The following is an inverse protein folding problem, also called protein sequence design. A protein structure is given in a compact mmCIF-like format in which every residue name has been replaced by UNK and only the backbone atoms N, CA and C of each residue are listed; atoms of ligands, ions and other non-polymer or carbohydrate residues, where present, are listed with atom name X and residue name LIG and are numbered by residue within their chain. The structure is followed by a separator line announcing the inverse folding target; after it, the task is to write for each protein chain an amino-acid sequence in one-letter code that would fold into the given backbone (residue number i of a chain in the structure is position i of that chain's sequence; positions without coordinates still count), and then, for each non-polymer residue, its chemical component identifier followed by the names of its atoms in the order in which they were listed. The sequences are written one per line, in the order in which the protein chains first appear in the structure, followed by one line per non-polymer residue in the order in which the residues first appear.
data_IF_187022088423
#
_entry.id   IF_187022088423
#
_cell.length_a   1.000
_cell.length_b   1.000
_cell.length_c   1.000
_cell.angle_alpha   90.00
_cell.angle_beta   90.00
_cell.angle_gamma   90.00
#
_symmetry.space_group_name_H-M   'P 1'
#
loop_
_entity.id
_entity.type
_entity.pdbx_description
1 polymer ?
#
# COMPACT_ATOMS: atom_id res chain seq x y z
N UNK A 1 27.80 20.74 2.40
CA UNK A 1 27.49 20.38 0.70
C UNK A 1 25.96 19.87 0.33
N UNK A 2 25.63 20.29 -0.83
CA UNK A 2 24.16 19.86 -1.04
C UNK A 2 24.23 19.38 -2.34
N UNK A 3 23.58 18.22 -2.28
CA UNK A 3 23.40 17.07 -3.13
C UNK A 3 22.22 16.15 -3.57
N UNK A 4 22.10 16.47 -5.00
CA UNK A 4 20.62 16.51 -5.67
C UNK A 4 20.83 14.92 -5.35
N UNK A 5 19.24 14.27 -5.75
CA UNK A 5 18.99 12.47 -5.82
C UNK A 5 19.51 11.76 -6.80
N UNK A 6 20.13 12.37 -8.08
CA UNK A 6 20.50 11.80 -9.24
C UNK A 6 22.26 11.46 -9.16
N UNK A 7 22.65 12.77 -8.02
CA UNK A 7 23.62 12.41 -7.44
C UNK A 7 24.49 11.35 -6.45
N UNK A 8 23.27 11.48 -5.43
CA UNK A 8 22.91 10.72 -4.90
C UNK A 8 23.09 9.36 -4.96
N UNK A 9 22.38 9.36 -6.63
CA UNK A 9 22.40 7.11 -6.70
C UNK A 9 23.82 6.77 -7.40
N UNK A 10 24.73 8.31 -7.64
CA UNK A 10 25.78 8.03 -8.04
C UNK A 10 26.95 7.41 -7.37
N UNK A 11 26.82 7.63 -6.01
CA UNK A 11 27.60 7.50 -4.66
C UNK A 11 26.68 6.45 -4.21
N UNK A 12 26.82 5.05 -4.85
CA UNK A 12 26.11 3.47 -4.59
C UNK A 12 27.33 2.83 -3.66
N UNK A 13 28.24 2.71 -3.34
CA UNK A 13 29.28 2.52 -2.77
C UNK A 13 29.50 0.90 -3.81
N UNK A 14 29.69 1.07 -5.29
CA UNK A 14 29.86 0.16 -6.29
C UNK A 14 31.26 0.15 -6.93
N UNK A 15 31.92 -0.16 -7.37
CA UNK A 15 33.09 -0.49 -8.15
C UNK A 15 34.09 0.65 -7.85
N UNK A 16 34.19 0.95 -6.53
CA UNK A 16 34.99 1.37 -5.60
C UNK A 16 34.91 2.64 -5.96
N UNK A 17 33.11 2.98 -6.41
CA UNK A 17 32.44 4.23 -5.58
C UNK A 17 32.11 4.74 -4.03
N UNK A 18 32.41 5.92 -3.86
CA UNK A 18 31.93 6.29 -2.24
C UNK A 18 30.20 5.78 -1.71
N UNK A 19 30.11 5.26 -0.89
CA UNK A 19 29.12 5.00 -1.09
C UNK A 19 28.44 6.33 0.36
N UNK A 20 27.21 6.84 -0.33
CA UNK A 20 26.12 7.87 0.65
C UNK A 20 24.47 7.32 1.16
N UNK A 21 23.88 7.62 2.15
CA UNK A 21 22.86 7.45 2.35
C UNK A 21 22.02 9.23 2.85
N UNK A 22 21.01 9.17 2.35
CA UNK A 22 20.09 10.57 2.73
C UNK A 22 19.54 9.76 4.22
N UNK A 23 19.47 10.66 5.44
CA UNK A 23 18.30 10.25 6.34
C UNK A 23 18.03 11.86 6.75
N UNK A 24 16.53 12.10 6.62
CA UNK A 24 16.11 13.56 6.96
C UNK A 24 16.61 14.48 6.50
N UNK A 25 17.02 14.25 5.22
CA UNK A 25 17.39 15.54 3.94
C UNK A 25 18.84 15.56 4.93
N UNK A 26 19.58 14.88 5.18
CA UNK A 26 21.30 15.06 5.77
C UNK A 26 21.72 13.69 4.51
N UNK A 27 22.81 14.20 4.75
CA UNK A 27 23.45 12.50 3.51
C UNK A 27 24.74 12.00 4.80
N UNK A 28 24.87 10.82 4.90
CA UNK A 28 26.14 10.27 5.50
C UNK A 28 27.13 9.73 4.65
N UNK A 29 27.93 9.72 5.25
CA UNK A 29 29.07 8.59 4.61
C UNK A 29 29.16 7.44 5.24
N UNK A 30 28.86 6.13 4.36
CA UNK A 30 28.87 5.19 5.04
C UNK A 30 29.93 4.40 4.20
N UNK A 31 31.03 4.92 3.50
CA UNK A 31 32.07 4.26 2.64
C UNK A 31 33.18 4.04 3.62
N UNK A 32 33.76 2.48 3.08
CA UNK A 32 34.90 1.92 4.18
C UNK A 32 34.05 1.01 5.47
N UNK A 33 32.74 1.34 5.86
CA UNK A 33 31.96 0.66 6.91
C UNK A 33 31.92 -0.51 6.29
N UNK A 34 32.07 -1.51 7.43
CA UNK A 34 32.33 -2.83 7.07
C UNK A 34 30.76 -3.37 7.39
N UNK A 35 29.61 -2.82 7.75
CA UNK A 35 28.46 -2.89 7.17
C UNK A 35 27.83 -3.03 5.84
N UNK A 36 28.69 -1.70 5.16
CA UNK A 36 28.07 -1.59 3.92
C UNK A 36 28.95 -1.85 2.27
N UNK A 37 29.23 -3.51 2.81
CA UNK A 37 30.13 -3.87 2.04
C UNK A 37 29.77 -3.69 0.15
N UNK A 38 30.74 -3.30 -1.01
CA UNK A 38 29.62 -2.36 -2.08
C UNK A 38 28.50 -1.79 -1.90
N UNK A 39 28.39 -1.08 -0.51
CA UNK A 39 27.30 -0.81 -0.75
C UNK A 39 25.82 -1.00 -0.21
N UNK A 40 26.05 -1.95 0.17
CA UNK A 40 25.35 -2.85 0.96
C UNK A 40 24.76 -3.07 2.00
N UNK A 41 23.95 -3.01 2.44
CA UNK A 41 23.24 -2.99 4.03
C UNK A 41 22.58 -4.20 4.23
N UNK A 42 22.87 -5.05 5.32
CA UNK A 42 22.04 -6.48 5.38
C UNK A 42 21.34 -7.22 4.44
N UNK A 43 22.15 -6.75 2.80
CA UNK A 43 21.51 -7.53 2.10
C UNK A 43 20.42 -6.91 1.79
N UNK A 44 19.45 -5.59 1.95
CA UNK A 44 18.18 -5.10 2.08
C UNK A 44 18.63 -3.74 1.60
N UNK A 45 19.69 -2.62 1.65
CA UNK A 45 19.03 -1.18 1.66
C UNK A 45 21.04 -0.73 0.99
N UNK A 46 20.35 -0.26 -0.29
CA UNK A 46 21.41 0.28 -1.11
C UNK A 46 21.70 1.44 -0.85
N UNK A 47 22.89 1.57 -0.62
CA UNK A 47 23.94 3.37 -1.17
C UNK A 47 23.43 3.72 -2.22
N UNK A 48 23.39 5.36 -1.94
CA UNK A 48 23.27 5.98 -2.98
C UNK A 48 21.49 6.05 -2.70
N UNK A 49 20.68 6.14 -1.85
CA UNK A 49 19.28 6.13 -1.79
C UNK A 49 18.85 6.92 -0.35
N UNK A 50 17.74 7.56 -0.05
CA UNK A 50 17.09 7.96 1.11
C UNK A 50 16.27 6.65 2.11
N UNK A 51 17.10 6.62 3.60
CA UNK A 51 16.89 5.09 3.89
C UNK A 51 16.37 5.60 5.04
N UNK A 52 15.79 7.30 5.23
CA UNK A 52 14.76 7.77 6.40
C UNK A 52 13.70 6.93 7.56
N UNK A 53 12.63 6.49 6.07
CA UNK A 53 11.63 5.15 6.17
C UNK A 53 12.78 4.01 6.65
N UNK A 54 13.67 3.81 6.20
CA UNK A 54 14.05 2.26 6.85
C UNK A 54 15.00 2.58 8.02
N UNK A 55 15.37 3.51 8.61
CA UNK A 55 16.07 3.47 9.54
C UNK A 55 14.95 3.86 11.21
N UNK A 56 13.56 4.49 10.78
CA UNK A 56 13.01 4.18 11.94
C UNK A 56 12.36 2.93 11.98
N UNK A 57 12.36 1.94 11.34
CA UNK A 57 12.29 0.33 11.35
C UNK A 57 13.55 -0.12 11.99
N UNK A 58 14.38 0.27 12.33
CA UNK A 58 15.59 -0.61 12.47
C UNK A 58 15.79 -0.59 14.08
N UNK A 59 16.16 -1.79 14.44
CA UNK A 59 16.33 -2.39 16.04
C UNK A 59 17.24 -0.87 16.46
N UNK A 60 17.96 -0.25 16.20
CA UNK A 60 18.89 0.95 16.46
C UNK A 60 18.30 2.59 16.44
N UNK A 61 17.51 2.32 15.55
CA UNK A 61 16.87 4.23 15.18
C UNK A 61 18.38 4.71 14.72
N UNK A 62 17.95 6.24 14.65
CA UNK A 62 19.12 7.27 14.40
C UNK A 62 20.23 7.33 15.27
N UNK A 63 19.66 6.63 16.78
CA UNK A 63 21.58 6.56 16.71
C UNK A 63 22.82 6.05 16.25
N UNK A 64 22.64 5.13 15.47
CA UNK A 64 23.43 4.71 14.65
C UNK A 64 24.13 5.77 14.30
N UNK A 65 23.54 6.82 13.28
CA UNK A 65 24.09 8.28 12.79
C UNK A 65 24.95 8.94 13.58
N UNK A 66 25.42 9.12 14.91
CA UNK A 66 25.65 9.85 15.54
C UNK A 66 27.49 9.36 15.38
N UNK A 67 27.54 8.21 15.17
CA UNK A 67 28.42 7.37 14.47
C UNK A 67 29.59 7.53 12.94
N UNK A 68 28.32 8.11 12.43
CA UNK A 68 28.74 8.26 10.93
C UNK A 68 28.98 9.99 10.57
N UNK A 69 29.90 9.95 9.58
CA UNK A 69 30.14 11.31 9.56
C UNK A 69 29.02 12.10 8.57
N UNK A 70 28.31 13.15 9.21
CA UNK A 70 27.54 13.81 8.33
C UNK A 70 28.35 14.92 6.80
N UNK A 71 28.20 14.44 5.48
CA UNK A 71 28.95 15.02 4.49
C UNK A 71 27.98 16.33 3.97
N UNK A 72 26.93 16.46 4.19
CA UNK A 72 25.95 17.54 3.92
C UNK A 72 24.22 17.41 3.55
N UNK A 73 23.56 17.60 3.06
CA UNK A 73 21.97 17.87 3.03
C UNK A 73 21.94 17.74 1.11
N UNK A 74 21.06 16.58 1.38
CA UNK A 74 20.03 16.62 0.33
C UNK A 74 19.04 17.29 -0.04
N UNK A 75 19.99 18.31 -1.52
CA UNK A 75 18.91 19.32 -1.81
C UNK A 75 17.32 18.91 -1.51
N UNK A 76 16.54 19.57 -0.97
CA UNK A 76 14.95 19.75 -1.31
C UNK A 76 15.14 19.49 -2.71
N UNK A 77 14.39 18.15 -3.25
CA UNK A 77 13.71 18.01 -4.52
C UNK A 77 12.54 19.16 -4.78
N UNK A 78 12.44 20.13 -5.82
CA UNK A 78 11.47 21.37 -6.06
C UNK A 78 10.72 19.94 -6.11
N UNK A 79 10.03 19.48 -5.15
CA UNK A 79 8.77 18.79 -5.09
C UNK A 79 8.26 19.40 -6.32
N UNK A 80 8.10 18.68 -7.04
CA UNK A 80 6.51 19.14 -8.33
C UNK A 80 5.47 18.70 -7.50
N UNK A 81 5.45 19.72 -6.79
CA UNK A 81 3.64 20.04 -5.90
C UNK A 81 2.99 19.43 -7.12
N UNK A 82 2.43 18.61 -6.78
CA UNK A 82 1.44 18.13 -7.83
C UNK A 82 0.77 19.29 -8.21
N UNK A 83 0.71 19.87 -9.53
CA UNK A 83 -0.35 21.19 -9.99
C UNK A 83 -1.70 21.51 -9.88
N UNK A 84 -2.37 20.33 -9.41
CA UNK A 84 -3.29 20.07 -9.08
C UNK A 84 -4.29 19.30 -7.76
N UNK A 85 -3.57 19.47 -6.95
CA UNK A 85 -4.11 19.57 -5.65
C UNK A 85 -4.75 20.91 -4.92
N UNK A 86 -5.81 20.51 -4.59
CA UNK A 86 -6.78 21.87 -4.09
C UNK A 86 -6.28 22.36 -2.59
N UNK A 87 -6.08 23.57 -2.06
CA UNK A 87 -5.41 24.21 -1.21
C UNK A 87 -5.63 23.45 -0.11
N UNK A 88 -7.05 23.67 0.40
CA UNK A 88 -7.45 23.01 1.23
C UNK A 88 -6.74 21.78 1.61
N UNK A 89 -6.28 20.65 0.77
CA UNK A 89 -5.92 19.22 0.87
C UNK A 89 -4.64 19.64 1.51
N UNK A 90 -4.04 20.84 0.64
CA UNK A 90 -2.73 20.90 0.53
C UNK A 90 -2.61 21.55 2.38
N UNK A 91 -3.27 22.76 2.78
CA UNK A 91 -3.60 22.96 4.17
C UNK A 91 -3.46 21.74 5.01
N UNK A 92 -4.84 20.91 5.26
CA UNK A 92 -5.09 19.75 5.64
C UNK A 92 -3.31 18.60 6.10
N UNK A 93 -3.16 18.43 5.02
CA UNK A 93 -1.92 17.64 5.10
C UNK A 93 -0.93 18.06 5.56
N UNK A 94 -0.54 19.73 5.51
CA UNK A 94 0.32 20.19 6.77
C UNK A 94 0.05 20.36 7.88
N UNK A 95 -1.74 20.65 8.26
CA UNK A 95 -1.56 20.39 9.34
C UNK A 95 -1.46 19.05 10.13
N UNK A 96 -1.26 17.90 9.25
CA UNK A 96 -1.75 16.71 9.83
C UNK A 96 -0.76 15.85 8.76
N UNK A 97 1.08 15.96 9.02
CA UNK A 97 1.72 15.60 8.77
C UNK A 97 2.05 14.06 8.49
N UNK A 98 1.01 12.98 9.36
CA UNK A 98 1.08 11.81 9.12
C UNK A 98 0.59 11.02 7.86
N UNK A 99 -0.51 12.31 7.18
CA UNK A 99 -1.23 11.91 5.70
C UNK A 99 0.12 11.94 4.48
N UNK A 100 1.18 13.42 4.99
CA UNK A 100 2.53 12.99 4.28
C UNK A 100 2.87 12.19 3.51
N UNK A 101 3.29 10.81 5.03
CA UNK A 101 3.91 9.99 5.43
C UNK A 101 3.85 8.77 4.48
N UNK A 102 2.08 8.54 5.05
CA UNK A 102 1.72 7.67 4.82
C UNK A 102 -0.12 7.96 4.77
N UNK A 103 -0.08 7.86 3.45
CA UNK A 103 -1.60 8.76 3.10
C UNK A 103 -2.51 7.73 2.83
N UNK A 104 -1.81 6.08 3.18
CA UNK A 104 -2.51 4.75 3.45
C UNK A 104 -2.89 3.98 4.54
N UNK A 105 -3.56 4.33 5.44
CA UNK A 105 -3.28 4.00 6.94
C UNK A 105 -4.27 2.22 6.92
N UNK A 106 -3.25 1.65 7.84
CA UNK A 106 -3.52 0.39 8.03
C UNK A 106 -4.95 -0.43 7.79
N UNK A 107 -5.70 0.72 8.60
CA UNK A 107 -7.30 0.24 8.60
C UNK A 107 -8.08 0.35 7.32
N UNK A 108 -7.43 0.79 6.57
CA UNK A 108 -8.38 0.76 4.94
C UNK A 108 -7.77 -0.53 4.02
N UNK A 109 -6.82 -1.82 4.67
CA UNK A 109 -6.70 -2.64 4.57
C UNK A 109 -7.59 -3.71 5.07
N UNK A 110 -8.83 -3.25 5.94
CA UNK A 110 -10.04 -3.57 6.34
C UNK A 110 -10.89 -4.00 5.54
N UNK A 111 -10.86 -3.94 4.37
CA UNK A 111 -11.80 -4.64 3.36
C UNK A 111 -11.34 -5.75 2.45
N UNK A 112 -10.22 -5.80 2.72
CA UNK A 112 -9.15 -7.12 1.64
C UNK A 112 -9.60 -8.32 3.92
N UNK A 113 -9.65 -7.94 3.89
CA UNK A 113 -9.88 -9.01 4.72
C UNK A 113 -11.28 -9.59 4.92
N UNK A 114 -12.23 -8.29 4.69
CA UNK A 114 -13.91 -8.73 4.51
C UNK A 114 -13.82 -9.51 2.96
N UNK A 115 -13.32 -9.14 2.38
CA UNK A 115 -13.43 -10.37 1.23
C UNK A 115 -12.71 -11.28 0.77
N UNK A 116 -11.26 -11.52 1.36
CA UNK A 116 -11.13 -12.75 1.21
C UNK A 116 -11.75 -14.16 2.66
N UNK A 117 -12.36 -13.55 3.30
CA UNK A 117 -12.92 -14.21 4.58
C UNK A 117 -14.34 -14.41 4.44
N UNK A 118 -15.24 -13.72 3.96
CA UNK A 118 -16.62 -13.82 3.24
C UNK A 118 -16.68 -15.26 2.27
N UNK A 119 -16.20 -15.41 1.55
CA UNK A 119 -16.66 -16.70 0.37
C UNK A 119 -15.95 -17.63 1.12
N UNK A 120 -15.01 -17.65 2.63
CA UNK A 120 -14.25 -18.67 3.06
C UNK A 120 -15.59 -19.20 4.25
N UNK A 121 -16.11 -18.57 4.55
CA UNK A 121 -17.39 -18.98 5.37
C UNK A 121 -18.46 -19.40 4.76
N UNK A 122 -18.98 -18.87 3.43
CA UNK A 122 -19.57 -19.47 2.46
C UNK A 122 -19.32 -20.30 2.46
N UNK A 123 -18.26 -21.12 1.27
CA UNK A 123 -17.81 -21.72 1.24
C UNK A 123 -17.41 -23.18 2.32
N UNK A 124 -17.44 -22.69 4.00
CA UNK A 124 -17.97 -23.49 4.83
C UNK A 124 -18.99 -24.22 5.10
N UNK A 125 -19.65 -22.94 4.99
CA UNK A 125 -21.61 -23.28 5.05
C UNK A 125 -22.16 -24.81 3.91
N UNK A 126 -21.60 -24.26 2.84
CA UNK A 126 -21.76 -25.36 1.80
C UNK A 126 -21.78 -26.60 1.74
N UNK A 127 -19.74 -26.57 1.90
CA UNK A 127 -19.08 -27.60 1.92
C UNK A 127 -19.35 -28.43 3.26
N UNK A 128 -19.23 -28.08 4.23
CA UNK A 128 -18.97 -28.60 5.57
C UNK A 128 -20.20 -28.42 6.38
N UNK A 129 -20.76 -27.48 6.90
CA UNK A 129 -22.02 -27.48 7.82
C UNK A 129 -22.86 -26.15 7.73
N UNK A 130 -23.93 -26.46 7.55
CA UNK A 130 -24.84 -25.20 7.01
C UNK A 130 -25.31 -24.53 8.57
N UNK A 131 -24.85 -23.56 8.84
CA UNK A 131 -24.55 -23.11 10.48
C UNK A 131 -24.77 -21.41 10.31
N UNK A 132 -26.03 -21.27 10.46
CA UNK A 132 -27.06 -20.09 9.93
C UNK A 132 -25.80 -18.61 10.44
N UNK A 133 -24.97 -19.07 11.90
CA UNK A 133 -24.32 -18.31 12.10
C UNK A 133 -23.18 -17.50 11.21
N UNK A 134 -23.08 -18.43 10.09
CA UNK A 134 -21.72 -18.57 8.91
C UNK A 134 -22.59 -17.12 8.21
N UNK A 135 -23.61 -17.39 8.03
CA UNK A 135 -24.34 -16.36 7.16
C UNK A 135 -24.85 -15.24 7.82
N UNK A 136 -25.03 -15.11 8.68
CA UNK A 136 -24.97 -13.84 9.82
C UNK A 136 -23.59 -13.09 9.59
N UNK A 137 -22.52 -14.03 9.72
CA UNK A 137 -21.18 -13.26 10.27
C UNK A 137 -20.71 -12.79 8.38
N UNK A 138 -21.53 -13.74 7.46
CA UNK A 138 -21.05 -13.11 6.34
C UNK A 138 -21.71 -11.51 5.95
N UNK A 139 -23.29 -11.55 6.41
CA UNK A 139 -23.54 -10.05 6.21
C UNK A 139 -22.93 -8.83 7.23
N UNK A 140 -22.51 -9.16 8.23
CA UNK A 140 -21.84 -8.28 9.06
C UNK A 140 -20.55 -7.99 8.25
N UNK A 141 -19.70 -9.20 7.72
CA UNK A 141 -18.96 -8.46 7.00
C UNK A 141 -19.19 -7.84 5.57
N UNK A 142 -20.11 -7.63 4.95
CA UNK A 142 -20.44 -7.27 3.47
C UNK A 142 -20.78 -5.67 4.33
N UNK A 143 -21.44 -5.73 5.78
CA UNK A 143 -21.60 -4.23 6.13
C UNK A 143 -20.27 -3.44 6.56
N UNK A 144 -19.65 -4.14 6.85
CA UNK A 144 -18.20 -3.38 7.40
C UNK A 144 -17.46 -3.18 6.19
N UNK A 145 -17.38 -4.17 4.84
CA UNK A 145 -16.84 -3.90 3.76
C UNK A 145 -17.47 -2.78 2.46
N UNK A 146 -18.80 -2.66 2.84
CA UNK A 146 -19.71 -1.86 2.08
C UNK A 146 -18.96 -0.18 2.79
N UNK A 147 -19.03 -0.24 3.87
CA UNK A 147 -18.66 1.08 4.89
C UNK A 147 -16.70 1.32 4.31
N UNK A 148 -16.36 0.32 4.70
CA UNK A 148 -14.75 0.94 4.40
C UNK A 148 -14.21 0.99 3.18
N UNK A 149 -14.62 0.31 2.00
CA UNK A 149 -13.70 -0.01 0.62
C UNK A 149 -14.02 1.51 0.31
N UNK A 150 -15.08 2.32 0.15
CA UNK A 150 -15.63 3.81 -0.64
C UNK A 150 -14.16 4.96 0.03
N UNK A 151 -13.93 4.41 1.46
CA UNK A 151 -12.44 5.36 2.54
C UNK A 151 -11.44 4.59 1.96
N UNK A 152 -10.97 3.34 1.79
CA UNK A 152 -9.92 2.55 1.11
C UNK A 152 -9.27 2.89 -0.47
N UNK A 153 -10.46 3.68 -1.55
CA UNK A 153 -10.14 3.76 -2.88
C UNK A 153 -10.13 5.46 -2.28
N UNK A 154 -10.71 6.03 -1.32
CA UNK A 154 -10.19 7.60 -1.55
C UNK A 154 -8.93 7.77 -1.15
N UNK A 155 -8.54 6.87 0.03
CA UNK A 155 -6.89 6.82 0.00
C UNK A 155 -5.95 6.50 -0.66
N UNK A 156 -6.85 5.43 -1.32
CA UNK A 156 -6.05 5.06 -2.32
C UNK A 156 -5.49 6.19 -3.65
N UNK A 157 -6.48 6.97 -4.25
CA UNK A 157 -6.29 7.67 -5.07
C UNK A 157 -5.59 9.08 -4.61
N UNK A 158 -5.92 9.39 -3.50
CA UNK A 158 -4.61 10.97 -2.42
C UNK A 158 -3.59 10.15 -2.77
N UNK A 159 -3.15 8.61 -2.18
CA UNK A 159 -1.60 8.33 -2.22
C UNK A 159 -0.91 8.65 -3.58
N UNK A 160 -2.04 8.05 -4.88
CA UNK A 160 -1.47 8.52 -6.33
C UNK A 160 -1.54 9.99 -6.26
N UNK A 161 -2.06 10.41 -5.77
CA UNK A 161 -1.92 12.36 -6.64
C UNK A 161 -1.01 12.30 -5.48
N UNK A 162 -0.45 12.09 -4.27
CA UNK A 162 0.38 12.92 -3.46
C UNK A 162 2.35 11.70 -3.76
N UNK A 163 2.09 10.48 -3.75
CA UNK A 163 3.21 10.01 -3.62
C UNK A 163 3.66 9.74 -5.76
N UNK A 164 2.43 10.14 -6.08
CA UNK A 164 2.97 9.54 -7.65
C UNK A 164 3.10 10.81 -8.55
N UNK A 165 2.32 11.97 -7.85
CA UNK A 165 2.21 12.84 -8.92
C UNK A 165 1.29 12.83 -9.58
N UNK A 166 0.12 12.11 -9.47
CA UNK A 166 -0.89 11.26 -10.07
C UNK A 166 0.07 11.14 -11.86
N UNK A 167 0.51 10.25 -12.32
CA UNK A 167 1.89 10.39 -12.62
C UNK A 167 1.27 8.49 -13.24
N UNK A 168 1.09 8.49 -14.89
CA UNK A 168 0.02 7.10 -15.17
C UNK A 168 1.19 6.23 -14.47
N UNK A 169 0.27 4.99 -13.72
CA UNK A 169 1.27 3.87 -13.66
C UNK A 169 0.22 2.89 -13.88
N UNK A 170 0.85 1.51 -14.91
CA UNK A 170 -0.30 0.70 -15.13
C UNK A 170 -0.82 0.40 -13.81
N UNK A 171 0.18 -0.10 -12.43
CA UNK A 171 -0.24 -1.31 -11.50
C UNK A 171 -1.33 -0.31 -10.87
N UNK A 172 -1.12 0.94 -10.34
CA UNK A 172 -2.39 1.60 -9.84
C UNK A 172 -3.73 1.74 -11.00
N UNK A 173 -3.46 2.24 -11.92
CA UNK A 173 -4.76 2.20 -12.68
C UNK A 173 -5.08 1.01 -12.80
N UNK A 174 -4.42 -0.26 -12.74
CA UNK A 174 -5.45 -1.99 -12.81
C UNK A 174 -5.97 -1.63 -11.30
N UNK A 175 -5.12 -1.45 -10.54
CA UNK A 175 -5.57 -1.74 -8.66
C UNK A 175 -6.97 -0.81 -8.91
N UNK A 176 -7.58 0.73 -8.82
CA UNK A 176 -8.49 1.17 -9.16
C UNK A 176 -9.41 0.77 -10.00
N UNK A 177 -9.36 0.40 -10.80
CA UNK A 177 -10.03 -0.14 -11.98
C UNK A 177 -10.96 -1.76 -11.19
N UNK A 178 -10.08 -2.21 -10.68
CA UNK A 178 -10.26 -3.95 -9.86
C UNK A 178 -10.84 -2.74 -8.49
N UNK A 179 -10.46 -1.93 -7.91
CA UNK A 179 -10.95 -1.48 -6.20
C UNK A 179 -12.42 -0.93 -6.76
N UNK A 180 -12.78 -0.16 -7.84
CA UNK A 180 -14.42 -0.14 -8.42
C UNK A 180 -14.93 -1.22 -8.57
N UNK A 181 -14.37 -2.11 -9.30
CA UNK A 181 -14.77 -3.39 -9.42
C UNK A 181 -15.77 -3.74 -8.54
N UNK A 182 -14.61 -3.63 -7.48
CA UNK A 182 -15.22 -4.49 -5.87
C UNK A 182 -15.89 -3.89 -5.49
N UNK A 183 -16.68 -2.66 -5.56
CA UNK A 183 -17.22 -1.58 -5.13
C UNK A 183 -18.65 -2.01 -5.43
N UNK A 184 -18.59 -1.95 -6.77
CA UNK A 184 -20.00 -2.14 -7.42
C UNK A 184 -19.91 -3.86 -7.20
N UNK A 185 -19.50 -4.86 -7.00
CA UNK A 185 -19.88 -5.82 -7.04
C UNK A 185 -20.50 -6.16 -5.22
N UNK A 186 -19.73 -5.20 -4.51
CA UNK A 186 -20.21 -5.32 -3.25
C UNK A 186 -21.49 -4.63 -2.71
N UNK A 187 -21.66 -3.37 -3.62
CA UNK A 187 -23.11 -2.77 -3.35
C UNK A 187 -24.08 -3.79 -3.53
N UNK A 188 -24.07 -4.67 -5.01
CA UNK A 188 -24.68 -5.91 -5.49
C UNK A 188 -25.22 -6.39 -4.62
N UNK A 189 -24.42 -7.65 -3.94
CA UNK A 189 -24.20 -8.33 -2.99
C UNK A 189 -25.06 -7.39 -1.66
N UNK A 190 -24.81 -6.64 -1.02
CA UNK A 190 -25.21 -5.90 0.16
C UNK A 190 -26.81 -5.70 -0.23
N UNK A 191 -27.09 -4.50 -1.30
CA UNK A 191 -28.36 -4.58 -1.68
C UNK A 191 -28.79 -6.23 -1.89
N UNK A 192 -28.58 -7.26 -2.43
CA UNK A 192 -29.58 -8.67 -1.94
C UNK A 192 -29.50 -9.29 -0.65
N UNK A 193 -28.36 -8.98 -0.17
CA UNK A 193 -28.58 -9.22 1.20
C UNK A 193 -29.65 -8.45 2.26
N UNK A 194 -29.61 -7.09 1.71
CA UNK A 194 -30.41 -6.24 2.46
C UNK A 194 -32.07 -7.12 2.16
N UNK A 195 -32.28 -6.91 0.74
CA UNK A 195 -33.28 -7.33 0.43
C UNK A 195 -34.39 -8.67 0.71
N UNK A 196 -33.09 -9.73 0.65
CA UNK A 196 -33.73 -11.16 0.77
C UNK A 196 -32.66 -11.49 1.63
N UNK A 197 -32.76 -11.80 3.03
CA UNK A 197 -31.57 -11.85 3.67
C UNK A 197 -30.89 -13.71 3.76
N UNK A 198 -32.17 -14.27 3.44
CA UNK A 198 -32.02 -15.70 3.06
C UNK A 198 -31.12 -16.42 1.70
N UNK A 199 -31.32 -14.90 0.70
CA UNK A 199 -30.44 -15.33 -0.73
C UNK A 199 -29.25 -16.31 -0.45
N UNK A 200 -28.64 -16.52 0.76
CA UNK A 200 -27.78 -17.76 0.64
C UNK A 200 -27.66 -19.22 1.23
N UNK A 201 -28.80 -19.12 1.54
CA UNK A 201 -29.19 -20.52 2.15
C UNK A 201 -29.23 -21.60 1.28
N UNK A 202 -30.76 -21.35 -0.03
CA UNK A 202 -30.41 -22.71 -0.81
C UNK A 202 -30.69 -21.38 -2.33
N UNK A 203 -29.54 -21.18 -2.94
CA UNK A 203 -29.79 -20.14 -4.01
C UNK A 203 -29.73 -20.57 -5.15
N UNK A 204 -30.97 -20.50 -6.05
CA UNK A 204 -31.15 -21.01 -6.94
C UNK A 204 -31.98 -19.94 -8.53
N UNK A 205 -31.85 -20.41 -9.39
CA UNK A 205 -32.20 -19.35 -10.92
C UNK A 205 -30.87 -18.08 -10.34
N UNK A 206 -31.73 -16.96 -10.37
CA UNK A 206 -31.21 -15.87 -10.60
C UNK A 206 -30.42 -15.37 -8.98
N UNK A 207 -30.84 -16.22 -8.05
CA UNK A 207 -30.05 -16.09 -7.09
C UNK A 207 -28.62 -16.41 -6.67
N UNK A 208 -28.16 -17.59 -7.62
CA UNK A 208 -26.95 -17.61 -7.16
C UNK A 208 -26.23 -16.87 -8.31
N UNK A 209 -26.43 -15.85 -8.82
CA UNK A 209 -25.79 -14.55 -8.70
C UNK A 209 -24.89 -14.29 -7.68
N UNK A 210 -25.43 -14.15 -6.05
CA UNK A 210 -24.51 -13.45 -5.57
C UNK A 210 -23.82 -14.45 -4.79
N UNK A 211 -23.95 -16.14 -4.70
CA UNK A 211 -22.80 -16.62 -3.96
C UNK A 211 -21.72 -16.20 -4.61
N UNK A 212 -22.08 -16.33 -6.41
CA UNK A 212 -21.15 -16.58 -7.20
C UNK A 212 -20.05 -15.48 -7.19
N UNK A 213 -21.17 -13.95 -6.96
CA UNK A 213 -20.13 -12.45 -6.87
C UNK A 213 -19.45 -12.87 -5.48
N UNK A 214 -19.81 -13.31 -4.15
CA UNK A 214 -18.96 -13.29 -3.38
C UNK A 214 -17.80 -14.00 -3.63
N UNK A 215 -17.61 -15.27 -4.44
CA UNK A 215 -16.67 -15.97 -4.70
C UNK A 215 -15.59 -15.24 -5.73
N UNK A 216 -16.42 -14.54 -6.38
CA UNK A 216 -15.56 -13.65 -7.27
C UNK A 216 -15.07 -12.27 -6.86
N UNK A 217 -15.49 -11.94 -5.74
CA UNK A 217 -14.55 -10.51 -4.94
C UNK A 217 -13.14 -11.41 -4.37
N UNK A 218 -12.64 -12.76 -4.21
CA UNK A 218 -12.06 -13.22 -3.76
C UNK A 218 -10.68 -13.03 -5.15
N UNK A 219 -10.60 -13.21 -5.66
CA UNK A 219 -9.42 -12.76 -7.20
C UNK A 219 -9.37 -11.28 -7.06
N UNK A 220 -10.51 -10.62 -7.11
CA UNK A 220 -10.54 -9.46 -7.81
C UNK A 220 -9.55 -8.82 -6.24
N UNK A 221 -9.68 -9.00 -5.30
CA UNK A 221 -9.75 -8.64 -3.96
C UNK A 221 -7.42 -9.19 -3.65
N UNK A 222 -7.36 -10.20 -4.44
CA UNK A 222 -6.30 -10.79 -4.33
C UNK A 222 -5.19 -9.97 -5.44
N UNK A 223 -5.90 -9.86 -6.25
CA UNK A 223 -5.32 -8.87 -7.48
C UNK A 223 -4.73 -7.34 -7.08
N UNK A 224 -5.74 -6.85 -6.45
CA UNK A 224 -5.61 -5.85 -5.75
C UNK A 224 -4.33 -5.82 -4.99
N UNK A 225 -3.94 -6.84 -3.82
CA UNK A 225 -3.26 -7.04 -3.16
C UNK A 225 -1.70 -7.18 -3.78
N UNK A 226 -1.58 -8.02 -5.00
CA UNK A 226 -0.64 -8.12 -5.85
C UNK A 226 -0.39 -6.56 -6.17
N UNK A 227 -0.88 -6.22 -6.91
CA UNK A 227 -0.62 -5.18 -7.26
C UNK A 227 -0.02 -4.18 -6.40
N UNK A 228 -0.59 -4.06 -5.23
CA UNK A 228 0.07 -2.62 -3.89
C UNK A 228 1.68 -3.06 -3.58
N UNK A 229 1.35 -4.66 -3.36
CA UNK A 229 2.66 -5.24 -3.06
C UNK A 229 3.91 -5.17 -3.80
N UNK A 230 3.70 -5.17 -5.29
CA UNK A 230 4.39 -4.88 -6.18
C UNK A 230 4.78 -3.49 -6.35
N UNK A 231 4.08 -2.64 -5.77
CA UNK A 231 4.38 -1.18 -5.59
C UNK A 231 5.68 -0.95 -4.35
N UNK A 232 5.27 -1.32 -3.61
CA UNK A 232 5.66 -1.16 -2.06
C UNK A 232 7.29 -2.53 -1.89
N UNK A 233 7.23 -3.33 -2.80
CA UNK A 233 8.79 -4.36 -3.19
C UNK A 233 8.37 -4.68 -4.30
N UNK A 234 9.38 -3.90 -5.00
CA UNK A 234 9.52 -4.13 -6.49
C UNK A 234 10.35 -5.36 -7.03
N UNK A 235 10.27 -6.12 -7.32
CA UNK A 235 11.31 -7.30 -7.30
C UNK A 235 11.98 -7.19 -8.61
N UNK A 236 13.12 -6.98 -8.01
CA UNK A 236 14.36 -6.41 -8.96
C UNK A 236 14.85 -7.73 -10.17
N UNK A 237 14.20 -7.47 -11.06
CA UNK A 237 14.92 -8.23 -12.11
C UNK A 237 16.34 -8.28 -12.43
N UNK A 238 16.57 -9.64 -11.75
CA UNK A 238 17.85 -9.96 -11.86
C UNK A 238 18.56 -9.85 -13.60
N UNK A 239 19.37 -8.96 -13.57
CA UNK A 239 19.26 -9.18 -15.38
C UNK A 239 20.31 -10.29 -15.71
#
# INVERSE_FOLDING_TARGET
MEIDRETLLKHDGKEGRPAYVAVEGKIYEVTGNRLWKNGMHMNRHQAGTDLTEAIAASPHGKDILIKIQEKGTLAKEKADRPPFLPEWLMQFMEAYPFFKRHPHPMVVHFPMAVFIIAPLFLAWYYLISPLQGLLDAIFYLYILGTLSLPVAIGTGLLAWLVNYSGKANPLIIRKTIFSFLLLIADLIIMAALIFKPAILQNPAGTDLIVPVLIFFCLPVVSLIGEHGGKLVFPVLKNK
#
